data_IF_730277700837
#
_entry.id   IF_730277700837
#
_cell.length_a   1.000
_cell.length_b   1.000
_cell.length_c   1.000
_cell.angle_alpha   90.00
_cell.angle_beta   90.00
_cell.angle_gamma   90.00
#
_symmetry.space_group_name_H-M   'P 1'
#
loop_
_entity.id
_entity.type
_entity.pdbx_description
1 polymer ?
#
# COMPACT_ATOMS: atom_id res chain seq x y z
N UNK A 1 47.51 -27.06 57.62
CA UNK A 1 46.18 -27.63 56.90
C UNK A 1 45.35 -26.39 56.59
N UNK A 2 45.67 -26.15 54.92
CA UNK A 2 43.90 -26.19 54.33
C UNK A 2 44.06 -27.48 52.61
N UNK A 3 43.69 -28.66 53.04
CA UNK A 3 43.82 -29.30 51.26
C UNK A 3 42.18 -30.30 51.51
N UNK A 4 40.95 -29.35 52.42
CA UNK A 4 39.89 -29.92 52.40
C UNK A 4 38.59 -29.55 51.50
N UNK A 5 39.00 -28.23 50.78
CA UNK A 5 37.92 -27.66 50.25
C UNK A 5 38.24 -28.03 48.26
N UNK A 6 39.38 -28.14 47.98
CA UNK A 6 39.58 -28.76 46.39
C UNK A 6 38.77 -29.74 46.76
N UNK A 7 38.56 -31.03 46.96
CA UNK A 7 37.90 -32.23 46.68
C UNK A 7 36.42 -31.81 46.14
N UNK A 8 35.62 -31.19 47.03
CA UNK A 8 34.38 -30.38 46.76
C UNK A 8 33.69 -29.36 45.77
N UNK A 9 34.73 -29.07 45.12
CA UNK A 9 34.53 -28.15 43.64
C UNK A 9 35.13 -29.46 42.78
N UNK A 10 36.00 -30.20 42.77
CA UNK A 10 36.09 -31.33 41.65
C UNK A 10 35.02 -31.99 41.33
N UNK A 11 34.11 -32.52 42.59
CA UNK A 11 33.00 -33.32 42.46
C UNK A 11 31.51 -33.03 42.24
N UNK A 12 31.86 -31.22 42.48
CA UNK A 12 30.18 -30.59 41.80
C UNK A 12 30.32 -30.45 40.36
N UNK A 13 32.14 -30.16 39.38
CA UNK A 13 31.78 -29.95 38.49
C UNK A 13 31.82 -31.22 37.55
N UNK A 14 32.39 -32.38 38.08
CA UNK A 14 32.18 -33.53 37.20
C UNK A 14 30.63 -34.36 37.53
N UNK A 15 30.00 -34.16 38.06
CA UNK A 15 28.36 -34.04 38.40
C UNK A 15 27.62 -33.72 37.54
N UNK A 16 28.20 -31.82 37.46
CA UNK A 16 27.55 -31.02 36.42
C UNK A 16 27.73 -31.34 34.69
N UNK A 17 28.91 -32.04 34.77
CA UNK A 17 29.72 -32.13 33.21
C UNK A 17 29.19 -33.77 32.96
N UNK A 18 28.75 -34.63 33.81
CA UNK A 18 27.79 -36.06 33.26
C UNK A 18 26.72 -35.97 33.16
N UNK A 19 25.85 -34.47 34.07
CA UNK A 19 24.05 -34.49 33.68
C UNK A 19 24.04 -33.73 32.06
N UNK A 20 25.31 -33.38 31.41
CA UNK A 20 25.12 -32.59 30.40
C UNK A 20 25.36 -33.68 28.97
N UNK A 21 26.11 -35.24 29.27
CA UNK A 21 26.20 -35.72 28.44
C UNK A 21 25.32 -36.96 27.85
N UNK A 22 24.18 -36.96 28.97
CA UNK A 22 23.23 -37.77 28.62
C UNK A 22 21.68 -37.07 27.83
N UNK A 23 22.26 -35.92 27.27
CA UNK A 23 21.01 -35.04 26.78
C UNK A 23 21.05 -36.04 25.26
N UNK A 24 20.55 -36.95 24.67
CA UNK A 24 20.65 -37.58 23.58
C UNK A 24 20.08 -36.67 22.44
N UNK A 25 21.22 -35.75 22.26
CA UNK A 25 21.32 -34.50 21.01
C UNK A 25 20.40 -34.94 20.05
N UNK A 26 20.90 -36.09 19.55
CA UNK A 26 19.87 -36.86 18.35
C UNK A 26 18.38 -36.72 18.40
N UNK A 27 17.92 -36.88 19.52
CA UNK A 27 16.69 -37.70 19.88
C UNK A 27 16.24 -35.89 19.86
N UNK A 28 16.37 -34.83 20.17
CA UNK A 28 15.86 -33.40 20.44
C UNK A 28 16.00 -32.74 19.16
N UNK A 29 16.88 -33.08 18.05
CA UNK A 29 17.15 -32.02 17.14
C UNK A 29 15.48 -32.27 16.22
N UNK A 30 14.82 -33.26 15.99
CA UNK A 30 13.44 -32.85 15.22
C UNK A 30 12.80 -32.08 15.86
N UNK A 31 12.49 -31.88 17.20
CA UNK A 31 11.61 -30.88 17.81
C UNK A 31 12.20 -29.70 17.73
N UNK A 32 13.42 -29.32 17.83
CA UNK A 32 13.95 -28.30 17.58
C UNK A 32 13.56 -27.61 16.38
N UNK A 33 13.72 -28.25 15.35
CA UNK A 33 13.49 -27.52 13.65
C UNK A 33 12.29 -27.34 13.75
N UNK A 34 11.36 -28.04 14.47
CA UNK A 34 9.50 -27.96 14.24
C UNK A 34 9.15 -26.92 15.25
N UNK A 35 10.09 -26.20 16.43
CA UNK A 35 9.67 -25.20 16.90
C UNK A 35 10.28 -24.28 16.44
N UNK A 36 11.74 -24.28 16.20
CA UNK A 36 12.07 -23.12 14.85
C UNK A 36 11.10 -22.57 13.45
N UNK A 37 10.40 -23.81 13.08
CA UNK A 37 9.40 -23.91 11.80
C UNK A 37 7.98 -23.08 11.80
N UNK A 38 7.94 -23.76 13.31
CA UNK A 38 6.77 -22.94 13.74
C UNK A 38 6.93 -21.34 14.27
N UNK A 39 7.53 -21.00 14.75
CA UNK A 39 8.13 -19.84 15.12
C UNK A 39 8.53 -18.92 13.77
N UNK A 40 9.16 -19.27 12.86
CA UNK A 40 9.08 -19.09 11.50
C UNK A 40 7.97 -18.44 10.65
N UNK A 41 6.96 -19.47 11.04
CA UNK A 41 5.71 -19.58 10.56
C UNK A 41 4.70 -18.48 11.22
N UNK A 42 4.99 -18.18 12.32
CA UNK A 42 4.42 -17.83 13.50
C UNK A 42 4.78 -16.00 12.88
N UNK A 43 6.21 -15.77 12.50
CA UNK A 43 6.80 -14.46 12.47
C UNK A 43 6.05 -14.15 11.11
N UNK A 44 6.43 -14.77 9.87
CA UNK A 44 5.73 -14.49 8.85
C UNK A 44 4.18 -13.89 8.75
N UNK A 45 3.57 -14.82 9.75
CA UNK A 45 2.37 -14.90 9.69
C UNK A 45 1.40 -13.37 10.33
N UNK A 46 2.55 -13.08 11.44
CA UNK A 46 2.07 -11.74 11.91
C UNK A 46 2.22 -10.52 11.40
N UNK A 47 3.25 -10.67 10.30
CA UNK A 47 3.88 -9.75 9.42
C UNK A 47 2.56 -9.65 8.22
N UNK A 48 1.99 -10.32 7.94
CA UNK A 48 0.62 -10.42 6.89
C UNK A 48 -0.19 -10.05 7.57
N UNK A 49 -0.43 -10.52 8.51
CA UNK A 49 -1.51 -10.08 9.69
C UNK A 49 -2.01 -8.91 10.04
N UNK A 50 -0.83 -7.83 10.02
CA UNK A 50 -0.63 -6.37 10.57
C UNK A 50 -1.22 -5.76 9.46
N UNK A 51 -0.76 -6.32 8.11
CA UNK A 51 -1.00 -5.35 6.57
C UNK A 51 -2.32 -5.73 6.77
N UNK A 52 -3.06 -6.71 6.79
CA UNK A 52 -4.70 -7.23 6.44
C UNK A 52 -5.31 -6.32 7.55
N UNK A 53 -5.32 -6.14 8.87
CA UNK A 53 -5.74 -5.27 9.91
C UNK A 53 -5.69 -4.30 9.87
N UNK A 54 -4.67 -3.49 9.52
CA UNK A 54 -4.53 -2.18 8.66
C UNK A 54 -5.45 -1.44 7.28
N UNK A 55 -5.59 -2.72 6.09
CA UNK A 55 -6.10 -2.17 5.36
C UNK A 55 -7.46 -2.43 5.62
N UNK A 56 -7.97 -3.10 6.58
CA UNK A 56 -9.20 -3.56 6.93
C UNK A 56 -10.12 -1.87 8.06
N UNK A 57 -8.61 -1.47 9.28
CA UNK A 57 -8.75 -0.55 9.75
C UNK A 57 -9.08 1.04 8.79
N UNK A 58 -8.15 0.87 8.06
CA UNK A 58 -8.16 1.80 7.06
C UNK A 58 -9.92 1.73 5.83
N UNK A 59 -10.33 1.11 5.86
CA UNK A 59 -11.52 0.92 4.74
C UNK A 59 -12.88 1.06 5.43
N UNK A 60 -12.73 0.64 7.08
CA UNK A 60 -13.91 1.11 7.78
C UNK A 60 -13.62 1.99 8.31
N UNK A 61 -12.77 3.20 8.33
CA UNK A 61 -12.72 4.56 8.70
C UNK A 61 -13.01 5.44 7.19
N UNK A 62 -12.83 4.45 6.06
CA UNK A 62 -13.50 5.19 4.67
C UNK A 62 -14.69 5.13 4.93
N UNK A 63 -14.89 4.23 5.27
CA UNK A 63 -16.43 3.69 4.86
C UNK A 63 -17.38 4.26 6.31
N UNK A 64 -17.09 4.78 7.47
CA UNK A 64 -17.83 5.88 8.45
C UNK A 64 -17.96 7.71 7.64
N UNK A 65 -16.89 7.52 7.12
CA UNK A 65 -16.60 8.69 5.94
C UNK A 65 -17.87 8.88 5.36
N UNK A 66 -17.45 7.84 4.47
CA UNK A 66 -19.10 7.92 3.42
C UNK A 66 -19.96 8.07 4.37
N UNK A 67 -20.85 7.64 5.31
CA UNK A 67 -21.78 7.67 5.82
C UNK A 67 -21.56 9.13 6.15
N UNK A 68 -20.95 9.86 7.07
CA UNK A 68 -20.94 11.05 7.01
C UNK A 68 -21.64 12.03 6.65
N UNK A 69 -20.65 11.86 5.44
CA UNK A 69 -20.98 12.61 3.93
C UNK A 69 -22.77 12.04 3.47
N UNK A 70 -23.10 11.27 3.64
CA UNK A 70 -24.48 11.24 3.44
C UNK A 70 -25.37 11.88 4.20
N UNK A 71 -25.14 11.74 5.40
CA UNK A 71 -25.96 12.13 6.65
C UNK A 71 -25.68 13.55 6.40
N UNK A 72 -24.49 14.21 6.08
CA UNK A 72 -24.07 15.84 5.76
C UNK A 72 -24.88 16.77 4.44
N UNK A 73 -25.07 15.45 3.06
CA UNK A 73 -25.78 15.54 2.14
C UNK A 73 -27.46 15.39 2.23
N UNK A 74 -28.18 15.09 3.39
CA UNK A 74 -29.46 15.29 3.69
C UNK A 74 -29.70 16.40 4.08
N UNK A 75 -31.10 17.12 3.58
CA UNK A 75 -30.70 18.78 2.71
C UNK A 75 -30.92 19.72 4.27
N UNK A 76 -29.99 19.86 4.65
CA UNK A 76 -29.44 21.09 5.38
C UNK A 76 -29.36 21.94 4.29
N UNK A 77 -29.60 23.18 4.77
CA UNK A 77 -29.78 24.49 3.45
C UNK A 77 -28.42 24.98 3.95
N UNK A 78 -27.40 24.33 4.83
CA UNK A 78 -25.79 24.80 4.98
C UNK A 78 -24.73 23.98 3.26
N UNK A 79 -24.32 24.79 2.63
CA UNK A 79 -23.36 24.08 1.77
C UNK A 79 -22.07 23.43 2.55
N UNK A 80 -22.22 22.08 2.38
CA UNK A 80 -21.00 21.37 3.47
C UNK A 80 -19.26 21.52 3.07
N UNK A 81 -18.87 22.12 4.05
CA UNK A 81 -17.68 22.49 4.11
C UNK A 81 -16.88 20.90 3.90
N UNK A 82 -16.62 20.41 3.01
CA UNK A 82 -15.81 19.62 1.94
C UNK A 82 -14.41 19.28 3.20
N UNK A 83 -14.41 18.26 4.42
CA UNK A 83 -13.52 18.28 5.24
C UNK A 83 -12.24 17.33 4.57
N UNK A 84 -11.38 17.57 4.18
CA UNK A 84 -10.01 16.73 3.46
C UNK A 84 -9.62 15.97 4.48
N UNK A 85 -10.20 14.82 4.91
CA UNK A 85 -9.47 14.27 5.32
C UNK A 85 -8.17 13.27 5.07
N UNK A 86 -8.09 13.43 3.75
CA UNK A 86 -6.55 13.01 3.04
C UNK A 86 -7.33 11.45 3.26
N UNK A 87 -8.33 10.86 3.20
CA UNK A 87 -8.15 9.51 2.80
C UNK A 87 -8.37 9.36 1.54
N UNK A 88 -7.76 8.14 0.42
CA UNK A 88 -7.78 8.30 -0.62
C UNK A 88 -8.19 6.62 -0.52
N UNK A 89 -9.00 6.25 -1.78
CA UNK A 89 -8.95 4.73 -2.55
C UNK A 89 -8.71 4.88 -3.86
N UNK A 90 -7.65 3.45 -3.99
CA UNK A 90 -7.70 2.98 -5.63
C UNK A 90 -7.87 1.54 -5.39
N UNK A 91 -8.97 1.79 -6.64
CA UNK A 91 -9.33 0.64 -7.32
C UNK A 91 -8.79 0.41 -8.57
N UNK A 92 -8.35 -0.88 -9.16
CA UNK A 92 -7.76 -1.21 -10.52
C UNK A 92 -8.76 -2.78 -10.61
N UNK A 93 -9.90 -2.74 -11.31
CA UNK A 93 -10.66 -3.64 -11.24
C UNK A 93 -9.66 -4.98 -12.37
N UNK A 94 -8.69 -4.53 -13.12
CA UNK A 94 -8.16 -5.62 -14.33
C UNK A 94 -7.53 -6.79 -13.13
N UNK A 95 -6.84 -5.74 -12.39
CA UNK A 95 -5.65 -6.41 -11.22
C UNK A 95 -6.31 -7.30 -10.18
N UNK A 96 -8.05 -6.84 -9.84
CA UNK A 96 -8.04 -6.87 -8.62
C UNK A 96 -7.51 -6.75 -7.48
N UNK A 97 -6.95 -5.35 -7.78
CA UNK A 97 -6.87 -4.36 -6.58
C UNK A 97 -7.68 -3.27 -5.85
N UNK A 98 -7.91 -3.38 -5.02
CA UNK A 98 -8.38 -2.34 -3.86
C UNK A 98 -7.78 -2.01 -2.59
N UNK A 99 -7.30 -0.91 -2.69
CA UNK A 99 -6.62 -0.46 -1.62
C UNK A 99 -6.63 0.69 -0.64
N UNK A 100 -6.66 1.43 0.46
CA UNK A 100 -6.51 2.89 0.94
C UNK A 100 -5.28 3.28 0.54
N UNK A 101 -5.45 4.38 0.40
CA UNK A 101 -3.74 5.06 -0.05
C UNK A 101 -2.93 5.74 1.29
N UNK A 102 -1.97 5.79 1.14
CA UNK A 102 -1.39 6.63 2.88
C UNK A 102 -0.48 7.63 2.17
N UNK A 103 -0.34 8.64 2.85
CA UNK A 103 0.27 9.50 2.32
C UNK A 103 1.89 9.10 2.86
N UNK A 104 3.19 9.48 1.69
CA UNK A 104 4.43 9.64 1.95
C UNK A 104 5.02 7.90 1.72
N UNK A 105 5.68 7.51 1.03
CA UNK A 105 6.37 6.50 0.81
C UNK A 105 7.44 5.86 1.51
N UNK A 106 7.69 6.26 2.83
CA UNK A 106 8.18 5.49 3.81
C UNK A 106 7.96 4.02 3.70
N UNK A 107 9.25 3.15 4.04
CA UNK A 107 9.18 1.78 3.77
C UNK A 107 8.10 1.38 4.81
N UNK A 108 7.88 1.91 5.99
CA UNK A 108 6.92 1.80 7.20
C UNK A 108 5.06 1.96 6.51
N UNK A 109 5.12 2.73 5.62
CA UNK A 109 4.08 3.55 5.25
C UNK A 109 3.54 2.65 3.89
N UNK A 110 4.87 2.30 3.16
CA UNK A 110 4.26 1.13 1.86
C UNK A 110 4.16 -0.52 2.75
N UNK A 111 4.39 -0.75 3.50
CA UNK A 111 3.85 -2.07 3.89
C UNK A 111 2.26 -1.95 4.48
N UNK A 112 2.07 -0.60 4.94
CA UNK A 112 0.59 -0.42 5.06
C UNK A 112 -0.35 -0.87 3.84
N UNK A 113 0.07 0.24 2.52
CA UNK A 113 -1.28 0.24 1.48
C UNK A 113 0.07 0.75 0.35
N UNK A 114 -0.46 1.31 -0.83
CA UNK A 114 0.18 2.19 -1.92
C UNK A 114 0.27 3.33 -1.06
N UNK A 115 1.78 4.49 -1.04
CA UNK A 115 1.61 5.33 -1.09
C UNK A 115 2.08 6.80 -1.70
N UNK A 116 1.26 7.69 -1.48
CA UNK A 116 1.10 9.23 -2.17
C UNK A 116 2.12 9.70 -2.21
N UNK A 117 3.45 9.84 -3.04
CA UNK A 117 4.37 11.36 -2.77
C UNK A 117 3.84 12.38 -2.54
N UNK A 118 4.19 12.84 -1.51
CA UNK A 118 3.70 14.02 -0.78
C UNK A 118 4.04 15.30 -1.87
N UNK A 119 5.10 15.35 -2.64
CA UNK A 119 5.80 16.83 -3.66
C UNK A 119 4.93 16.25 -4.84
N UNK A 120 3.37 16.04 -5.40
CA UNK A 120 3.39 15.39 -6.21
C UNK A 120 1.05 16.22 -6.38
N UNK A 121 0.76 16.31 -7.04
CA UNK A 121 -0.38 16.34 -7.43
C UNK A 121 -1.12 15.39 -6.41
N UNK A 122 -2.22 15.97 -5.43
CA UNK A 122 -3.64 15.39 -5.17
C UNK A 122 -4.40 14.84 -5.94
N UNK A 123 -4.83 13.33 -6.11
CA UNK A 123 -5.76 12.72 -7.25
C UNK A 123 -6.76 13.78 -7.34
N UNK A 124 -7.36 13.58 -8.63
CA UNK A 124 -8.46 14.52 -9.28
C UNK A 124 -7.52 15.99 -9.57
N UNK A 125 -7.04 16.40 -9.36
CA UNK A 125 -6.29 18.41 -9.08
C UNK A 125 -5.50 17.93 -10.57
N UNK A 126 -5.21 19.58 -10.90
CA UNK A 126 -4.30 19.49 -12.22
C UNK A 126 -2.70 19.26 -11.73
N UNK A 127 -1.85 18.70 -12.20
CA UNK A 127 -0.77 18.22 -12.12
C UNK A 127 -0.40 16.60 -12.43
N UNK A 128 0.23 16.14 -11.69
CA UNK A 128 0.88 14.61 -12.05
C UNK A 128 0.85 14.41 -10.33
N UNK A 129 -0.17 13.39 -10.03
CA UNK A 129 -0.51 12.46 -9.04
C UNK A 129 0.68 11.25 -9.13
N UNK A 130 1.11 11.07 -8.00
CA UNK A 130 1.98 10.01 -7.96
C UNK A 130 1.92 8.54 -6.65
N UNK A 131 1.69 7.44 -6.94
CA UNK A 131 1.15 6.28 -6.42
C UNK A 131 1.98 5.09 -6.25
N UNK A 132 2.89 4.80 -5.38
CA UNK A 132 3.87 3.96 -5.21
C UNK A 132 3.68 2.64 -4.42
N UNK A 133 3.81 1.66 -4.50
CA UNK A 133 3.72 0.68 -3.85
C UNK A 133 4.77 -0.79 -4.07
N UNK A 134 5.04 -1.48 -3.10
CA UNK A 134 5.91 -2.89 -3.19
C UNK A 134 5.63 -3.78 -4.52
N UNK A 135 6.18 -4.08 -5.40
CA UNK A 135 5.88 -5.43 -6.59
C UNK A 135 5.51 -6.41 -6.17
N UNK A 136 5.77 -6.74 -5.09
CA UNK A 136 5.43 -8.63 -4.16
C UNK A 136 3.92 -8.27 -3.68
N UNK A 137 3.48 -7.34 -3.29
CA UNK A 137 2.26 -6.99 -2.70
C UNK A 137 1.27 -6.33 -3.98
N UNK A 138 0.78 -4.80 -3.02
CA UNK A 138 -0.34 -4.03 -3.80
C UNK A 138 -0.27 -3.90 -5.29
N UNK A 139 1.29 -3.71 -5.80
CA UNK A 139 1.40 -3.52 -7.32
C UNK A 139 1.88 -4.76 -8.18
N UNK A 140 1.68 -6.15 -7.12
CA UNK A 140 2.92 -7.12 -7.65
C UNK A 140 1.68 -7.59 -9.17
N UNK A 141 0.77 -7.33 -9.47
CA UNK A 141 0.25 -7.56 -11.03
C UNK A 141 -0.41 -6.27 -12.02
N UNK A 142 0.81 -4.95 -11.56
CA UNK A 142 0.72 -3.56 -12.04
C UNK A 142 1.21 -3.90 -14.02
N UNK A 143 2.05 -4.94 -13.88
CA UNK A 143 2.40 -5.15 -15.45
C UNK A 143 1.95 -5.55 -16.24
N UNK A 144 0.82 -6.10 -15.38
CA UNK A 144 -0.15 -6.37 -16.43
C UNK A 144 -1.47 -5.41 -17.11
N UNK A 145 -1.35 -4.58 -16.40
CA UNK A 145 -2.05 -3.22 -17.24
C UNK A 145 -1.44 -2.68 -18.46
N UNK A 146 -2.60 -2.38 -19.07
CA UNK A 146 -2.13 -1.93 -20.94
C UNK A 146 -2.93 -0.94 -21.43
N UNK A 147 -2.51 0.05 -22.24
CA UNK A 147 -3.56 1.12 -22.38
C UNK A 147 -5.30 1.08 -22.56
N UNK A 148 -5.50 1.87 -22.10
CA UNK A 148 -7.24 1.44 -22.43
C UNK A 148 -7.50 0.95 -20.63
N UNK A 149 -6.84 0.49 -19.64
CA UNK A 149 -7.69 0.62 -18.92
C UNK A 149 -7.98 1.12 -17.64
N UNK A 150 -8.72 1.07 -16.72
CA UNK A 150 -9.26 1.68 -16.19
C UNK A 150 -8.78 1.39 -14.77
N UNK A 151 -8.49 2.92 -14.08
CA UNK A 151 -8.24 3.17 -12.64
C UNK A 151 -8.90 4.06 -12.17
N UNK A 152 -9.63 3.25 -10.77
CA UNK A 152 -10.63 4.72 -10.10
C UNK A 152 -9.87 4.63 -8.64
N UNK A 153 -9.92 6.06 -8.25
CA UNK A 153 -9.49 6.68 -7.44
C UNK A 153 -10.68 7.49 -6.89
N UNK A 154 -10.87 7.15 -5.59
CA UNK A 154 -12.03 8.01 -5.05
C UNK A 154 -11.29 9.08 -3.84
N UNK A 155 -11.85 10.00 -3.28
CA UNK A 155 -11.51 11.29 -2.69
C UNK A 155 -12.91 12.01 -2.03
N UNK A 156 -12.75 12.45 -0.66
CA UNK A 156 -13.43 13.22 -0.54
C UNK A 156 -15.11 12.98 -1.18
N UNK A 157 -15.56 11.78 -1.27
CA UNK A 157 -16.76 11.29 -2.10
C UNK A 157 -16.62 11.63 -3.69
N UNK A 158 -15.86 12.19 -4.24
CA UNK A 158 -15.46 12.36 -5.00
C UNK A 158 -14.80 10.76 -6.26
N UNK A 159 -15.18 10.87 -7.18
CA UNK A 159 -14.64 9.77 -8.19
C UNK A 159 -13.78 10.08 -9.15
N UNK A 160 -12.60 10.02 -9.76
CA UNK A 160 -12.05 10.17 -10.43
C UNK A 160 -11.57 8.55 -11.53
N UNK A 161 -12.01 9.00 -12.25
CA UNK A 161 -11.74 7.90 -13.46
C UNK A 161 -10.49 8.11 -14.37
N UNK A 162 -9.30 7.35 -14.36
CA UNK A 162 -8.31 7.37 -15.42
C UNK A 162 -8.24 6.51 -16.03
N UNK A 163 -7.60 6.25 -17.58
CA UNK A 163 -7.30 5.53 -18.78
C UNK A 163 -5.76 5.50 -18.44
N UNK A 164 -5.13 4.21 -18.77
CA UNK A 164 -3.85 3.61 -18.65
C UNK A 164 -3.70 4.32 -20.75
N UNK A 165 -2.32 5.39 -20.62
CA UNK A 165 -1.78 5.59 -21.46
C UNK A 165 -0.91 5.16 -22.49
N UNK A 166 0.20 4.63 -21.37
CA UNK A 166 1.37 3.85 -21.70
C UNK A 166 2.44 3.24 -20.13
N UNK A 167 3.04 2.50 -20.93
CA UNK A 167 4.24 2.14 -19.65
C UNK A 167 5.48 2.49 -20.09
N UNK A 168 6.50 2.37 -18.87
CA UNK A 168 7.89 2.40 -19.37
C UNK A 168 8.75 1.93 -17.50
N UNK A 169 9.55 1.11 -18.18
CA UNK A 169 10.62 0.97 -17.58
C UNK A 169 11.70 1.98 -17.07
N UNK A 170 12.11 2.49 -16.17
CA UNK A 170 12.65 3.37 -15.86
C UNK A 170 13.93 3.44 -14.96
N UNK A 171 15.24 3.32 -14.83
CA UNK A 171 16.30 3.67 -13.65
C UNK A 171 15.74 3.89 -12.31
N UNK A 172 15.79 3.48 -11.59
CA UNK A 172 15.83 4.04 -9.92
C UNK A 172 15.51 5.69 -10.03
N UNK A 173 16.32 6.26 -10.40
CA UNK A 173 16.90 7.47 -10.23
C UNK A 173 16.85 8.48 -11.80
N UNK A 174 15.58 8.10 -11.92
CA UNK A 174 14.80 8.82 -13.58
C UNK A 174 13.61 9.28 -12.70
N UNK A 175 13.79 10.69 -12.22
CA UNK A 175 12.71 11.59 -11.51
C UNK A 175 12.18 11.78 -12.71
N UNK A 176 12.02 12.08 -14.10
CA UNK A 176 11.49 12.26 -14.99
C UNK A 176 9.73 12.09 -15.23
N UNK A 177 9.75 10.72 -14.56
CA UNK A 177 8.38 10.60 -14.43
C UNK A 177 7.35 10.92 -13.58
N UNK A 178 7.70 11.67 -12.46
CA UNK A 178 7.22 12.53 -11.55
C UNK A 178 6.93 13.91 -11.75
N UNK A 179 7.61 14.40 -12.84
CA UNK A 179 7.18 15.83 -13.24
C UNK A 179 6.04 15.95 -13.40
N UNK A 180 5.47 17.37 -12.91
CA UNK A 180 4.09 18.34 -12.68
C UNK A 180 3.59 17.91 -14.15
N UNK A 181 2.55 17.87 -14.38
CA UNK A 181 1.91 17.80 -15.34
C UNK A 181 1.22 19.22 -15.68
N UNK A 182 0.57 19.75 -17.21
CA UNK A 182 -0.39 21.28 -17.00
C UNK A 182 -2.09 20.09 -17.09
N UNK A 183 -2.05 19.04 -17.16
CA UNK A 183 -3.11 17.86 -17.15
C UNK A 183 -3.60 17.24 -15.82
N UNK A 184 -4.61 17.01 -15.60
CA UNK A 184 -5.05 15.77 -14.32
C UNK A 184 -4.30 14.47 -14.35
N UNK A 185 -3.13 13.85 -14.19
CA UNK A 185 -2.30 12.70 -14.21
C UNK A 185 -2.31 11.66 -13.19
N UNK A 186 -2.51 10.86 -13.39
CA UNK A 186 -2.29 9.55 -12.58
C UNK A 186 -0.64 8.57 -12.73
N UNK A 187 0.19 8.56 -12.22
CA UNK A 187 1.74 7.91 -12.40
C UNK A 187 1.68 6.80 -11.23
N UNK A 188 1.46 5.63 -11.33
CA UNK A 188 1.43 3.90 -10.71
C UNK A 188 3.55 4.05 -10.80
N UNK A 189 3.96 3.80 -10.00
CA UNK A 189 5.70 3.29 -9.39
C UNK A 189 5.53 2.31 -8.85
N UNK A 190 6.51 1.38 -9.73
CA UNK A 190 6.72 -0.44 -8.24
C UNK A 190 7.98 -0.37 -8.62
N UNK A 191 9.02 -1.31 -7.79
CA UNK A 191 10.26 -1.67 -8.67
C UNK A 191 9.86 -2.82 -9.50
N UNK A 192 10.71 -3.08 -10.70
CA UNK A 192 10.91 -3.83 -11.36
C UNK A 192 12.17 -4.44 -11.38
N UNK A 193 12.08 -6.32 -12.22
CA UNK A 193 11.46 -6.77 -12.34
C UNK A 193 10.05 -7.33 -11.50
N UNK A 194 8.76 -7.70 -11.35
CA UNK A 194 8.46 -7.93 -10.12
C UNK A 194 8.43 -9.59 -9.63
N UNK A 195 8.87 -10.31 -10.57
CA UNK A 195 9.82 -11.80 -9.82
C UNK A 195 10.68 -11.59 -9.53
N UNK A 196 11.62 -10.84 -8.97
CA UNK A 196 12.70 -10.46 -9.17
C UNK A 196 13.13 -10.25 -7.66
N UNK A 197 14.24 -11.31 -6.93
CA UNK A 197 14.69 -11.38 -5.87
C UNK A 197 15.42 -10.48 -5.19
N UNK A 198 15.58 -9.82 -4.40
CA UNK A 198 16.52 -8.72 -4.07
C UNK A 198 16.96 -6.95 -4.68
N UNK A 199 17.74 -6.28 -4.36
CA UNK A 199 17.21 -5.00 -4.67
C UNK A 199 16.33 -4.71 -6.41
N UNK A 200 15.61 -4.37 -6.90
CA UNK A 200 15.32 -3.94 -7.83
C UNK A 200 16.09 -2.98 -8.58
N UNK A 201 16.61 -3.75 -9.85
CA UNK A 201 17.58 -2.40 -10.91
C UNK A 201 16.41 -1.87 -11.07
N UNK A 202 15.45 -1.89 -11.67
CA UNK A 202 14.56 -0.77 -12.35
C UNK A 202 13.27 -0.22 -11.46
N UNK A 203 12.59 0.17 -11.78
CA UNK A 203 11.00 0.77 -11.80
C UNK A 203 10.02 0.46 -13.06
N UNK A 204 9.47 -0.20 -12.80
CA UNK A 204 7.97 -0.23 -13.53
C UNK A 204 7.12 1.34 -13.24
N UNK A 205 6.88 1.93 -14.34
CA UNK A 205 5.81 3.27 -14.49
C UNK A 205 4.56 2.67 -15.26
N UNK A 206 3.60 3.33 -14.82
CA UNK A 206 1.96 3.23 -15.59
C UNK A 206 1.25 4.44 -15.54
N UNK A 207 1.49 5.25 -16.70
CA UNK A 207 1.08 6.39 -16.76
C UNK A 207 -0.73 6.41 -17.22
N UNK A 208 -1.28 7.10 -16.69
CA UNK A 208 -3.20 7.18 -17.04
C UNK A 208 -2.95 8.78 -17.17
N UNK A 209 -4.41 9.09 -17.90
CA UNK A 209 -4.78 10.66 -17.83
C UNK A 209 -6.61 10.29 -17.30
N UNK A 210 -6.90 11.41 -16.25
CA UNK A 210 -8.17 11.62 -16.52
C UNK A 210 -9.20 11.18 -17.81
N UNK A 211 -10.19 10.62 -17.62
CA UNK A 211 -11.19 10.39 -18.85
C UNK A 211 -12.84 10.51 -17.90
N UNK A 212 -12.75 10.77 -16.68
CA UNK A 212 -14.08 10.85 -16.22
C UNK A 212 -13.85 11.77 -14.45
N UNK A 213 -14.42 13.02 -14.45
CA UNK A 213 -14.24 13.89 -13.30
C UNK A 213 -15.82 14.29 -12.73
N UNK A 214 -16.45 13.97 -11.41
CA UNK A 214 -17.55 13.65 -11.21
C UNK A 214 -17.83 15.20 -11.14
N UNK A 215 -16.97 15.81 -10.82
CA UNK A 215 -17.23 17.54 -11.09
C UNK A 215 -18.00 18.05 -12.16
N UNK A 216 -17.42 17.55 -13.87
CA UNK A 216 -17.56 17.73 -14.55
C UNK A 216 -19.60 17.36 -14.90
N UNK A 217 -19.83 16.23 -14.23
CA UNK A 217 -21.31 16.07 -14.23
C UNK A 217 -22.09 16.77 -13.40
N UNK A 218 -22.33 17.52 -12.79
CA UNK A 218 -22.82 18.12 -11.77
C UNK A 218 -23.33 20.21 -12.94
N UNK A 219 -22.75 20.23 -13.51
CA UNK A 219 -22.75 21.35 -14.60
C UNK A 219 -24.24 20.97 -15.31
N UNK A 220 -25.52 21.49 -15.13
CA UNK A 220 -26.56 21.65 -16.14
C UNK A 220 -25.71 22.45 -17.21
N UNK A 221 -25.78 21.47 -18.52
CA UNK A 221 -25.92 22.27 -19.73
C UNK A 221 -26.42 23.18 -20.17
N UNK A 222 -26.53 24.67 -19.07
CA UNK A 222 -27.46 25.57 -19.77
C UNK A 222 -27.49 25.64 -21.32
N UNK A 223 -28.99 25.16 -21.02
CA UNK A 223 -29.53 25.05 -22.80
C UNK A 223 -29.88 26.65 -23.66
N UNK A 224 -29.05 26.44 -24.53
CA UNK A 224 -29.01 28.15 -25.04
C UNK A 224 -30.28 28.05 -25.94
N UNK A 225 -31.37 28.53 -25.57
CA UNK A 225 -32.54 29.09 -25.45
C UNK A 225 -32.03 30.01 -26.80
N UNK A 226 -32.41 29.80 -28.22
CA UNK A 226 -32.59 30.93 -29.11
C UNK A 226 -33.73 30.99 -29.51
N UNK A 227 -34.16 31.98 -28.85
CA UNK A 227 -35.36 32.58 -29.14
C UNK A 227 -35.17 33.56 -30.57
N UNK A 228 -36.09 32.50 -31.30
CA UNK A 228 -36.15 33.54 -32.57
C UNK A 228 -37.73 34.69 -32.10
N UNK A 229 -37.18 35.54 -32.80
CA UNK A 229 -38.29 36.49 -32.65
C UNK A 229 -38.47 36.79 -34.00
N UNK A 230 -39.67 36.75 -34.22
CA UNK A 230 -40.33 37.51 -35.35
C UNK A 230 -40.25 39.30 -35.36
#
# INVERSE_FOLDING_TARGET
MPESSQYKLSSVISRLRDGVRHLDWKRHWPALFILVGVALLLYVGSEYATTYFEQRRLARAWQLQQQRMEEQLAPSTAKPAIVDDGLTRLSIPKINLDAIVVDGTSYKKLKLGPGRMLDTALPGTVGNSVITAHRDTFFRHIYELKKGDEIVVQRNGKKFRYEVTGKKIVEPTDLSVTKQSKDKRLTLITCYPTYYIGPAPERLVVFSKITEDEDTKTQPQAVAASGGTH
#
